data_IF_184765566654
#
_entry.id   IF_184765566654
#
_cell.length_a   1.000
_cell.length_b   1.000
_cell.length_c   1.000
_cell.angle_alpha   90.00
_cell.angle_beta   90.00
_cell.angle_gamma   90.00
#
_symmetry.space_group_name_H-M   'P 1'
#
loop_
_entity.id
_entity.type
_entity.pdbx_description
1 polymer ?
#
# COMPACT_ATOMS: atom_id res chain seq x y z
N UNK A 1 23.28 4.07 28.07
CA UNK A 1 21.91 3.13 27.71
C UNK A 1 20.88 4.20 26.81
N UNK A 2 20.94 3.48 25.85
CA UNK A 2 20.26 3.77 24.67
C UNK A 2 18.87 4.03 24.74
N UNK A 3 18.44 5.15 24.60
CA UNK A 3 16.93 4.78 24.13
C UNK A 3 16.69 4.65 22.82
N UNK A 4 15.46 3.52 22.70
CA UNK A 4 15.28 3.09 21.24
C UNK A 4 14.41 4.06 21.01
N UNK A 5 14.63 4.30 19.58
CA UNK A 5 13.73 5.38 19.11
C UNK A 5 12.53 4.53 18.86
N UNK A 6 11.10 4.71 19.16
CA UNK A 6 9.68 4.61 18.46
C UNK A 6 9.63 4.89 16.72
N UNK A 7 10.09 4.65 16.17
CA UNK A 7 9.29 4.75 14.90
C UNK A 7 8.23 4.44 14.79
N UNK A 8 7.37 5.50 14.69
CA UNK A 8 6.12 5.24 14.13
C UNK A 8 5.98 3.90 12.78
N UNK A 9 5.07 3.48 12.98
CA UNK A 9 4.92 2.45 11.73
C UNK A 9 4.94 3.64 10.41
N UNK A 10 6.24 3.71 9.54
CA UNK A 10 5.64 4.05 8.25
C UNK A 10 4.34 3.49 7.94
N UNK A 11 3.57 4.35 7.53
CA UNK A 11 2.27 3.57 6.64
C UNK A 11 2.82 3.38 5.02
N UNK A 12 3.17 2.20 4.91
CA UNK A 12 3.67 1.88 3.49
C UNK A 12 2.87 2.22 2.83
N UNK A 13 2.49 3.70 2.24
CA UNK A 13 1.11 4.01 1.57
C UNK A 13 0.86 2.73 0.22
N UNK A 14 -0.08 1.88 0.41
CA UNK A 14 -0.76 1.26 -0.62
C UNK A 14 -0.70 2.00 -2.16
N UNK A 15 0.14 0.68 -2.84
CA UNK A 15 0.56 2.22 -4.31
C UNK A 15 -0.66 1.67 -4.88
N UNK A 16 -1.49 2.27 -5.70
CA UNK A 16 -2.90 2.44 -5.85
C UNK A 16 -2.95 1.66 -7.23
N UNK A 17 -3.79 0.95 -7.12
CA UNK A 17 -4.67 -0.11 -8.13
C UNK A 17 -4.07 0.44 -10.13
N UNK A 18 -4.11 -0.33 -11.31
CA UNK A 18 -4.26 0.72 -12.45
C UNK A 18 -5.33 0.79 -12.74
N UNK A 19 -6.03 0.29 -12.36
CA UNK A 19 -7.77 0.62 -12.60
C UNK A 19 -8.28 1.80 -12.14
N UNK A 20 -7.85 1.96 -10.82
CA UNK A 20 -8.16 3.22 -9.69
C UNK A 20 -8.12 4.34 -10.31
N UNK A 21 -6.44 4.40 -10.84
CA UNK A 21 -5.71 5.54 -11.47
C UNK A 21 -6.38 5.67 -12.98
N UNK A 22 -7.06 4.35 -13.56
CA UNK A 22 -7.45 4.75 -14.50
C UNK A 22 -8.71 5.43 -14.64
N UNK A 23 -9.54 5.09 -13.66
CA UNK A 23 -11.12 6.10 -13.40
C UNK A 23 -10.72 7.43 -12.93
N UNK A 24 -9.44 7.65 -11.82
CA UNK A 24 -9.60 8.56 -11.42
C UNK A 24 -9.54 9.74 -12.70
N UNK A 25 -8.37 9.20 -13.77
CA UNK A 25 -7.81 9.93 -14.67
C UNK A 25 -9.50 10.21 -15.85
N UNK A 26 -10.09 9.02 -15.84
CA UNK A 26 -11.77 8.96 -16.60
C UNK A 26 -12.07 10.51 -16.41
N UNK A 27 -12.06 10.19 -15.00
CA UNK A 27 -13.10 11.38 -14.57
C UNK A 27 -12.37 13.04 -14.43
N UNK A 28 -11.40 13.15 -14.39
CA UNK A 28 -10.59 14.34 -14.37
C UNK A 28 -10.62 14.27 -16.30
N UNK A 29 -10.87 13.65 -17.11
CA UNK A 29 -10.82 13.96 -18.73
C UNK A 29 -12.38 14.11 -18.96
N UNK A 30 -13.49 13.81 -18.40
CA UNK A 30 -14.69 14.07 -18.46
C UNK A 30 -15.26 15.41 -18.41
N UNK A 31 -14.53 15.37 -16.79
CA UNK A 31 -14.72 16.93 -16.20
C UNK A 31 -14.25 17.67 -17.07
N UNK A 32 -13.26 17.94 -17.54
CA UNK A 32 -12.29 18.65 -18.69
C UNK A 32 -12.62 19.16 -20.03
N UNK A 33 -13.25 17.76 -20.39
CA UNK A 33 -14.30 17.92 -22.03
C UNK A 33 -15.53 18.74 -21.77
N UNK A 34 -15.95 18.56 -20.73
CA UNK A 34 -17.76 18.75 -20.51
C UNK A 34 -17.20 20.92 -20.55
N UNK A 35 -16.01 20.88 -19.78
CA UNK A 35 -16.11 22.33 -19.54
C UNK A 35 -15.07 23.09 -20.81
N UNK A 36 -14.79 21.88 -21.80
CA UNK A 36 -14.15 22.39 -22.76
C UNK A 36 -15.67 22.66 -24.10
N UNK A 37 -16.35 21.19 -24.31
CA UNK A 37 -17.87 21.49 -24.82
C UNK A 37 -18.39 22.71 -24.58
N UNK A 38 -18.83 23.08 -23.16
CA UNK A 38 -19.18 24.11 -22.59
C UNK A 38 -18.55 25.73 -23.32
N UNK A 39 -17.33 25.78 -23.11
CA UNK A 39 -16.80 26.70 -23.99
C UNK A 39 -16.83 27.35 -25.38
N UNK A 40 -16.43 25.76 -25.72
CA UNK A 40 -16.86 25.67 -27.43
C UNK A 40 -18.42 25.88 -27.81
N UNK A 41 -19.22 25.44 -27.61
CA UNK A 41 -20.95 26.30 -27.36
C UNK A 41 -20.85 27.25 -27.42
N UNK A 42 -20.08 28.46 -26.13
CA UNK A 42 -20.36 29.79 -25.66
C UNK A 42 -19.78 30.75 -26.78
N UNK A 43 -18.31 30.01 -27.42
CA UNK A 43 -17.91 30.81 -28.23
C UNK A 43 -18.70 30.89 -29.63
N UNK A 44 -18.85 29.52 -30.14
CA UNK A 44 -19.49 29.45 -31.14
C UNK A 44 -21.15 30.66 -31.26
N UNK A 45 -22.06 30.13 -29.88
CA UNK A 45 -23.18 31.44 -29.76
C UNK A 45 -22.52 32.58 -30.10
N UNK A 46 -21.17 32.98 -29.32
CA UNK A 46 -21.38 34.38 -29.41
C UNK A 46 -20.44 35.21 -30.46
N UNK A 47 -19.36 34.06 -30.81
CA UNK A 47 -18.51 34.41 -31.88
C UNK A 47 -18.48 33.77 -33.22
N UNK A 48 -18.46 32.64 -33.37
CA UNK A 48 -18.12 31.97 -34.69
C UNK A 48 -19.39 32.00 -35.86
N UNK A 49 -20.45 32.19 -34.63
CA UNK A 49 -22.23 32.18 -35.67
C UNK A 49 -22.19 33.78 -36.41
N UNK A 50 -21.46 34.52 -35.51
CA UNK A 50 -21.60 35.96 -35.73
C UNK A 50 -20.32 36.54 -37.02
N UNK A 51 -19.78 35.50 -37.54
CA UNK A 51 -18.78 35.79 -38.33
C UNK A 51 -16.88 36.26 -37.67
N UNK A 52 -16.77 35.98 -36.33
CA UNK A 52 -15.73 36.90 -35.96
C UNK A 52 -15.15 35.29 -35.25
N UNK A 53 -14.03 34.93 -35.89
CA UNK A 53 -13.37 33.56 -34.94
C UNK A 53 -12.63 33.86 -34.53
N UNK A 54 -11.87 34.88 -33.98
CA UNK A 54 -10.49 35.63 -33.71
C UNK A 54 -10.62 35.29 -32.02
N UNK A 55 -11.88 35.77 -31.55
CA UNK A 55 -12.63 36.11 -29.98
C UNK A 55 -13.02 34.92 -29.35
N UNK A 56 -12.94 34.11 -30.36
CA UNK A 56 -13.83 32.73 -29.91
C UNK A 56 -12.83 31.43 -29.85
N UNK A 57 -11.73 31.75 -31.04
CA UNK A 57 -10.40 30.91 -30.48
C UNK A 57 -9.88 31.11 -28.93
N UNK A 58 -10.01 32.28 -28.68
CA UNK A 58 -9.42 32.86 -27.55
C UNK A 58 -9.56 32.82 -26.07
N UNK A 59 -11.08 32.78 -26.93
CA UNK A 59 -11.72 31.92 -25.25
C UNK A 59 -11.80 31.11 -25.47
N UNK A 60 -11.25 29.75 -25.93
CA UNK A 60 -11.63 28.23 -26.14
C UNK A 60 -9.82 28.32 -25.23
N UNK A 61 -8.74 28.74 -26.28
CA UNK A 61 -7.21 28.68 -25.82
C UNK A 61 -7.21 28.86 -24.71
N UNK A 62 -8.34 30.25 -24.01
CA UNK A 62 -7.92 30.37 -22.96
C UNK A 62 -8.42 29.32 -21.69
N UNK A 63 -9.65 29.48 -21.92
CA UNK A 63 -10.78 28.16 -21.23
C UNK A 63 -9.30 26.79 -20.69
N UNK A 64 -8.75 26.28 -21.82
CA UNK A 64 -8.06 24.92 -21.87
C UNK A 64 -6.73 25.31 -20.98
N UNK A 65 -5.76 26.48 -21.60
CA UNK A 65 -4.77 27.29 -20.78
C UNK A 65 -5.44 26.98 -18.96
N UNK A 66 -6.63 27.83 -18.89
CA UNK A 66 -6.76 27.62 -17.36
C UNK A 66 -7.27 26.60 -16.44
N UNK A 67 -7.80 25.61 -17.44
CA UNK A 67 -8.19 24.53 -16.58
C UNK A 67 -6.94 23.42 -16.55
N UNK A 68 -6.32 23.58 -17.64
CA UNK A 68 -4.26 22.91 -17.62
C UNK A 68 -3.77 23.64 -16.38
N UNK A 69 -4.02 25.15 -16.03
CA UNK A 69 -2.77 25.87 -14.88
C UNK A 69 -3.56 25.09 -13.85
N UNK A 70 -4.62 25.21 -13.31
CA UNK A 70 -5.86 24.62 -12.10
C UNK A 70 -5.20 23.33 -11.76
N UNK A 71 -5.92 22.49 -12.62
CA UNK A 71 -5.28 20.61 -12.66
C UNK A 71 -3.49 20.89 -12.49
N UNK A 72 -2.76 21.40 -12.78
CA UNK A 72 -0.79 21.70 -12.15
C UNK A 72 -1.08 21.95 -10.79
N UNK A 73 -1.60 23.15 -10.25
CA UNK A 73 -1.70 23.56 -9.13
C UNK A 73 -2.16 22.40 -8.23
N UNK A 74 -3.17 22.12 -8.53
CA UNK A 74 -4.00 20.98 -7.68
C UNK A 74 -3.02 19.45 -7.53
N UNK A 75 -2.54 19.47 -8.58
CA UNK A 75 -1.76 18.54 -8.03
C UNK A 75 -0.24 18.11 -7.52
N UNK A 76 0.00 19.94 -7.92
CA UNK A 76 1.35 20.35 -7.19
C UNK A 76 1.33 20.57 -5.62
N UNK A 77 0.74 21.02 -5.31
CA UNK A 77 0.24 21.72 -3.99
C UNK A 77 -0.78 20.52 -3.49
N UNK A 78 -1.44 19.48 -3.59
CA UNK A 78 -2.05 18.34 -2.51
C UNK A 78 -1.69 16.94 -3.14
N UNK A 79 -1.49 17.02 -4.24
CA UNK A 79 -1.59 15.50 -5.37
C UNK A 79 -3.08 15.52 -5.48
N UNK A 80 -4.29 16.06 -5.07
CA UNK A 80 -5.39 15.85 -5.19
C UNK A 80 -5.81 16.65 -6.49
N UNK A 81 -6.44 16.03 -7.08
CA UNK A 81 -7.26 16.28 -8.51
C UNK A 81 -8.90 15.87 -8.24
N UNK A 82 -10.22 16.51 -9.05
CA UNK A 82 -11.80 15.69 -8.83
C UNK A 82 -11.54 14.80 -8.89
N UNK A 83 -11.12 14.04 -9.85
CA UNK A 83 -11.40 12.42 -9.96
C UNK A 83 -10.44 11.76 -9.07
N UNK A 84 -9.08 11.76 -8.83
CA UNK A 84 -8.41 11.25 -7.67
C UNK A 84 -9.21 11.58 -5.95
N UNK A 85 -9.67 12.60 -5.89
CA UNK A 85 -10.30 12.95 -4.44
C UNK A 85 -11.75 11.88 -4.41
N UNK A 86 -12.04 11.52 -5.41
CA UNK A 86 -13.40 10.86 -6.04
C UNK A 86 -13.08 9.59 -5.39
N UNK A 87 -11.92 8.63 -5.74
CA UNK A 87 -11.65 7.69 -5.67
C UNK A 87 -9.99 7.02 -4.33
N UNK A 88 -9.92 8.17 -3.76
CA UNK A 88 -9.26 8.18 -2.31
C UNK A 88 -8.00 8.18 -2.63
N UNK A 89 -7.13 8.43 -3.95
CA UNK A 89 -6.58 8.92 -4.17
C UNK A 89 -5.30 9.82 -3.90
N UNK A 90 -4.14 10.23 -3.86
CA UNK A 90 -3.01 10.94 -3.84
C UNK A 90 -1.54 11.14 -4.39
N UNK A 91 -1.67 12.00 -5.14
CA UNK A 91 0.17 12.14 -5.78
C UNK A 91 1.03 12.48 -5.27
N UNK A 92 1.94 12.13 -4.59
CA UNK A 92 2.87 12.04 -3.92
C UNK A 92 4.14 12.03 -4.44
N UNK A 93 5.26 12.88 -3.92
CA UNK A 93 7.10 12.93 -4.13
C UNK A 93 7.26 11.40 -3.66
N UNK A 94 8.13 10.80 -4.99
CA UNK A 94 9.11 9.65 -4.68
C UNK A 94 10.85 10.04 -4.63
N UNK A 95 11.14 10.51 -3.90
CA UNK A 95 12.27 11.23 -3.30
C UNK A 95 12.33 10.74 -2.49
N UNK A 96 13.81 10.19 -1.73
CA UNK A 96 13.62 9.49 -0.70
C UNK A 96 14.26 10.47 0.75
N UNK A 97 13.89 11.72 0.46
CA UNK A 97 14.22 12.41 1.53
C UNK A 97 12.60 13.46 1.23
N UNK A 98 11.43 13.41 0.06
CA UNK A 98 10.66 14.12 0.50
C UNK A 98 9.01 13.33 0.32
N UNK A 99 9.22 11.64 0.15
CA UNK A 99 8.38 10.70 0.37
C UNK A 99 6.73 11.23 1.45
N UNK A 100 5.91 11.25 0.79
CA UNK A 100 4.74 11.53 1.96
C UNK A 100 4.64 12.87 1.37
N UNK A 101 5.09 13.83 0.62
CA UNK A 101 4.89 15.09 0.66
C UNK A 101 4.57 15.47 -0.69
N UNK A 102 3.64 16.46 -1.13
CA UNK A 102 2.94 17.53 -1.85
C UNK A 102 4.34 17.06 -3.34
N UNK A 103 4.45 17.21 -4.31
CA UNK A 103 5.37 16.98 -5.69
C UNK A 103 5.60 18.75 -5.88
N UNK A 104 5.31 19.51 -5.55
CA UNK A 104 5.49 20.74 -5.75
C UNK A 104 4.79 21.31 -7.27
N UNK A 105 4.59 22.67 -7.62
CA UNK A 105 3.85 22.96 -8.76
C UNK A 105 5.33 22.74 -9.39
N UNK A 106 6.18 22.95 -9.72
CA UNK A 106 7.20 22.75 -11.22
C UNK A 106 7.36 21.40 -11.52
N UNK A 107 7.60 20.57 -10.75
CA UNK A 107 7.23 18.74 -10.74
C UNK A 107 5.88 18.76 -11.59
N UNK A 108 5.29 19.37 -11.02
CA UNK A 108 4.13 18.86 -11.41
C UNK A 108 3.52 19.54 -12.97
N UNK A 109 4.13 20.44 -13.10
CA UNK A 109 3.82 21.13 -14.00
C UNK A 109 4.88 20.70 -15.40
N UNK A 110 5.90 19.99 -15.05
CA UNK A 110 6.35 18.82 -16.14
C UNK A 110 5.88 17.54 -16.23
N UNK A 111 5.10 17.42 -15.24
CA UNK A 111 4.74 16.15 -15.24
C UNK A 111 3.28 16.26 -15.92
N UNK A 112 2.33 17.40 -16.23
CA UNK A 112 1.50 17.53 -17.36
C UNK A 112 1.70 18.67 -18.41
N UNK A 113 2.84 19.19 -18.88
CA UNK A 113 3.32 19.33 -20.05
C UNK A 113 3.63 18.33 -20.48
N UNK A 114 4.33 17.26 -19.80
CA UNK A 114 4.86 15.82 -20.38
C UNK A 114 3.19 15.16 -21.29
N UNK A 115 2.86 14.78 -20.10
CA UNK A 115 1.00 14.19 -20.42
C UNK A 115 0.35 15.26 -21.84
N UNK A 116 0.55 16.71 -21.44
CA UNK A 116 -0.40 17.28 -22.28
C UNK A 116 0.55 17.24 -24.15
N UNK A 117 1.56 17.62 -23.99
CA UNK A 117 2.59 17.09 -25.19
C UNK A 117 2.05 15.75 -26.17
N UNK A 118 1.69 14.84 -25.32
CA UNK A 118 1.75 13.73 -25.61
C UNK A 118 0.03 13.14 -26.15
N UNK A 119 -1.13 13.87 -25.46
CA UNK A 119 -2.32 14.02 -25.82
C UNK A 119 -2.88 14.91 -26.90
N UNK A 120 -1.92 16.00 -27.27
CA UNK A 120 -3.00 16.83 -28.04
C UNK A 120 -2.08 16.78 -29.63
N UNK A 121 -1.51 15.96 -29.91
CA UNK A 121 -1.56 15.07 -31.62
C UNK A 121 -2.47 13.76 -31.39
N UNK A 122 -2.79 13.49 -30.37
CA UNK A 122 -3.19 12.28 -30.78
C UNK A 122 -4.94 11.77 -30.05
N UNK A 123 -5.29 13.02 -29.85
CA UNK A 123 -6.90 13.29 -29.32
C UNK A 123 -6.96 12.08 -28.39
N UNK A 124 -6.02 12.21 -27.36
CA UNK A 124 -6.20 11.23 -25.97
C UNK A 124 -5.76 10.13 -26.51
N UNK A 125 -5.29 9.29 -27.45
CA UNK A 125 -4.61 8.13 -27.95
C UNK A 125 -3.38 7.67 -27.26
N UNK A 126 -2.61 9.13 -26.90
CA UNK A 126 -1.27 8.95 -25.94
C UNK A 126 -1.31 8.61 -24.69
N UNK A 127 -2.42 9.34 -24.00
CA UNK A 127 -2.60 8.90 -22.72
C UNK A 127 -3.18 7.33 -22.40
N UNK A 128 -3.56 6.74 -23.21
CA UNK A 128 -4.02 5.34 -23.15
C UNK A 128 -2.92 4.30 -23.44
N UNK A 129 -1.48 4.99 -24.29
CA UNK A 129 -0.22 4.88 -24.58
C UNK A 129 0.38 4.31 -23.68
N UNK A 130 0.15 5.79 -22.77
CA UNK A 130 0.98 5.69 -21.56
C UNK A 130 0.42 4.72 -20.26
N UNK A 131 -0.52 4.82 -20.00
CA UNK A 131 -1.34 4.25 -19.45
C UNK A 131 -0.73 2.58 -19.71
N UNK A 132 -0.93 1.87 -20.50
CA UNK A 132 -0.03 0.75 -21.05
C UNK A 132 1.35 0.37 -20.35
N UNK A 133 2.27 1.83 -20.83
CA UNK A 133 3.44 1.92 -20.35
C UNK A 133 3.46 1.78 -19.19
N UNK A 134 2.61 1.98 -18.26
CA UNK A 134 2.90 2.06 -16.76
C UNK A 134 2.20 1.16 -16.00
N UNK A 135 1.59 0.35 -16.75
CA UNK A 135 0.88 -1.44 -16.41
C UNK A 135 2.32 -2.09 -16.55
N UNK A 136 3.21 -2.24 -17.77
CA UNK A 136 4.45 -2.64 -17.96
C UNK A 136 5.45 -1.88 -17.06
N UNK A 137 5.70 -1.70 -15.61
CA UNK A 137 6.62 -1.52 -14.99
C UNK A 137 6.63 -2.28 -14.39
N UNK A 138 7.88 -3.27 -14.58
CA UNK A 138 8.30 -4.00 -13.93
C UNK A 138 9.02 -3.90 -12.41
N UNK A 139 8.89 -2.97 -11.98
CA UNK A 139 9.25 -2.44 -10.81
C UNK A 139 8.63 -2.68 -9.59
N UNK A 140 7.55 -2.63 -9.89
CA UNK A 140 6.20 -2.79 -9.32
C UNK A 140 5.63 -1.79 -8.41
N UNK A 141 6.14 -0.63 -8.94
CA UNK A 141 5.62 1.14 -8.70
C UNK A 141 5.10 1.27 -9.38
N UNK A 142 4.52 0.56 -10.64
CA UNK A 142 3.29 1.49 -11.17
C UNK A 142 3.39 2.66 -12.20
N UNK A 143 4.74 3.00 -12.01
CA UNK A 143 4.59 4.32 -12.27
C UNK A 143 5.15 4.86 -14.03
N UNK A 144 4.15 5.50 -14.42
CA UNK A 144 4.31 6.19 -15.64
C UNK A 144 5.77 7.20 -16.55
N UNK A 145 6.18 6.68 -17.28
CA UNK A 145 7.39 8.07 -18.02
C UNK A 145 7.27 9.15 -17.33
N UNK A 146 5.53 9.77 -17.46
CA UNK A 146 5.57 11.03 -16.65
C UNK A 146 5.68 11.18 -15.16
N UNK A 147 5.74 10.09 -14.66
CA UNK A 147 5.50 10.39 -13.22
C UNK A 147 6.86 9.99 -12.86
N UNK A 148 7.54 8.55 -13.04
CA UNK A 148 9.01 9.06 -13.22
C UNK A 148 9.85 10.42 -13.08
N UNK A 149 9.99 10.55 -14.59
CA UNK A 149 10.83 11.94 -14.84
C UNK A 149 10.15 13.43 -13.43
N UNK A 150 9.00 13.35 -13.07
CA UNK A 150 8.70 13.78 -11.85
C UNK A 150 8.66 13.70 -10.71
N UNK A 151 9.46 13.01 -10.58
CA UNK A 151 9.93 12.06 -8.89
C UNK A 151 8.22 11.74 -8.61
N UNK A 152 7.36 11.28 -9.10
CA UNK A 152 5.74 10.95 -8.52
C UNK A 152 5.52 9.79 -8.67
N UNK A 153 4.52 9.41 -7.31
CA UNK A 153 4.01 8.12 -7.28
C UNK A 153 2.46 8.36 -6.94
N UNK A 154 1.59 7.37 -7.10
CA UNK A 154 -0.20 7.62 -7.25
C UNK A 154 0.04 6.60 -5.50
N UNK A 155 -0.78 7.47 -4.68
CA UNK A 155 -1.02 6.13 -3.62
C UNK A 155 -2.58 6.32 -3.01
N UNK A 156 -3.18 5.09 -2.58
CA UNK A 156 -4.25 4.82 -1.94
C UNK A 156 -4.17 5.75 -0.43
N UNK A 157 -4.92 6.74 -0.52
CA UNK A 157 -4.98 7.27 1.27
C UNK A 157 -6.67 6.74 2.22
N UNK A 158 -7.09 6.19 1.31
CA UNK A 158 -8.06 5.15 2.13
C UNK A 158 -7.53 4.74 3.53
N UNK A 159 -8.16 4.44 4.51
CA UNK A 159 -7.54 3.41 6.09
C UNK A 159 -7.87 1.99 4.99
N UNK A 160 -7.01 1.11 5.01
CA UNK A 160 -7.56 -0.12 5.23
C UNK A 160 -8.75 -0.77 5.45
N UNK A 161 -9.94 -0.81 4.74
CA UNK A 161 -10.65 -1.15 5.16
C UNK A 161 -10.36 -2.45 6.21
N UNK A 162 -10.81 -2.27 7.53
CA UNK A 162 -10.91 -3.50 8.45
C UNK A 162 -12.26 -3.90 7.85
N UNK A 163 -11.75 -5.29 7.28
CA UNK A 163 -12.73 -6.57 7.36
C UNK A 163 -12.86 -6.59 8.84
N UNK A 164 -14.13 -5.60 9.14
CA UNK A 164 -14.73 -6.61 10.28
C UNK A 164 -14.81 -7.91 9.85
N UNK A 165 -13.83 -8.65 10.40
CA UNK A 165 -13.97 -10.39 10.36
C UNK A 165 -15.53 -10.30 10.89
N UNK A 166 -16.95 -11.18 10.61
CA UNK A 166 -17.69 -10.78 10.50
C UNK A 166 -17.27 -12.00 12.36
N UNK A 167 -18.03 -11.42 12.92
CA UNK A 167 -17.95 -11.93 14.54
C UNK A 167 -17.68 -13.38 14.48
N UNK A 168 -16.31 -14.05 14.04
CA UNK A 168 -16.41 -15.39 13.94
C UNK A 168 -16.53 -15.84 15.33
N UNK A 169 -17.47 -16.75 15.84
CA UNK A 169 -18.27 -17.38 16.79
C UNK A 169 -17.16 -17.89 17.17
N UNK A 170 -16.60 -17.73 18.23
CA UNK A 170 -15.39 -18.62 19.37
C UNK A 170 -15.88 -19.88 19.36
N UNK A 171 -14.54 -20.51 18.41
CA UNK A 171 -14.71 -22.06 18.58
C UNK A 171 -14.70 -22.45 19.85
N UNK A 172 -15.80 -23.94 20.50
CA UNK A 172 -15.32 -24.02 22.12
C UNK A 172 -14.24 -24.14 22.63
N UNK A 173 -13.42 -23.61 23.35
CA UNK A 173 -12.68 -23.70 24.28
C UNK A 173 -13.02 -24.77 25.29
N UNK A 174 -11.79 -25.86 24.92
CA UNK A 174 -11.77 -27.11 25.65
C UNK A 174 -11.77 -26.42 27.02
N UNK A 175 -12.57 -26.12 28.19
CA UNK A 175 -11.97 -25.87 29.77
C UNK A 175 -11.49 -26.86 30.00
N UNK A 176 -10.18 -26.59 30.83
CA UNK A 176 -9.61 -27.53 31.81
C UNK A 176 -9.66 -26.88 33.00
N UNK A 177 -10.47 -27.63 34.01
CA UNK A 177 -10.48 -26.99 35.17
C UNK A 177 -9.67 -26.94 36.37
N UNK A 178 -8.87 -26.01 36.83
CA UNK A 178 -7.96 -25.43 37.40
C UNK A 178 -8.57 -25.91 38.70
N UNK A 179 -9.62 -25.89 39.43
CA UNK A 179 -9.99 -25.15 40.69
C UNK A 179 -10.30 -26.45 41.50
N UNK A 180 -9.85 -27.92 41.06
CA UNK A 180 -9.55 -29.07 41.89
C UNK A 180 -7.94 -29.12 42.63
N UNK A 181 -7.04 -28.23 42.52
CA UNK A 181 -5.85 -27.88 42.88
C UNK A 181 -6.04 -27.23 43.77
N UNK A 182 -6.33 -26.17 44.44
CA UNK A 182 -6.60 -25.15 45.37
C UNK A 182 -7.29 -24.59 46.49
N UNK A 183 -8.40 -25.93 46.92
CA UNK A 183 -9.28 -26.00 47.73
C UNK A 183 -8.57 -26.89 48.69
N UNK A 184 -7.02 -26.63 49.22
CA UNK A 184 -6.90 -27.18 50.47
C UNK A 184 -5.49 -26.68 51.16
N UNK A 185 -6.15 -24.93 51.11
CA UNK A 185 -5.65 -24.15 52.31
C UNK A 185 -6.36 -22.90 52.90
N UNK A 186 -6.81 -23.53 53.93
CA UNK A 186 -7.50 -22.86 55.26
C UNK A 186 -7.15 -21.79 55.55
N UNK A 187 -7.74 -20.69 55.41
CA UNK A 187 -8.67 -20.11 56.36
C UNK A 187 -8.13 -19.08 57.31
N UNK A 188 -7.62 -18.01 57.47
CA UNK A 188 -7.72 -16.38 58.12
C UNK A 188 -8.18 -15.47 58.04
N UNK A 189 -8.96 -14.93 58.60
CA UNK A 189 -9.47 -13.63 58.40
C UNK A 189 -9.71 -13.36 60.21
N UNK A 190 -9.58 -11.63 60.37
CA UNK A 190 -10.34 -10.73 60.02
C UNK A 190 -9.00 -9.28 60.51
N UNK A 191 -9.34 -8.39 59.58
CA UNK A 191 -9.74 -7.30 60.82
C UNK A 191 -10.11 -5.65 59.94
N UNK A 192 -11.07 -5.23 60.49
CA UNK A 192 -11.91 -3.80 59.77
C UNK A 192 -11.86 -2.48 60.07
N UNK A 193 -12.76 -1.97 59.11
CA UNK A 193 -12.87 -0.39 59.58
C UNK A 193 -12.03 0.57 58.15
N UNK A 194 -13.04 1.44 58.07
CA UNK A 194 -14.52 1.98 57.95
C UNK A 194 -15.21 3.13 56.79
N UNK A 195 -16.28 3.30 56.73
CA UNK A 195 -16.91 3.89 55.29
C UNK A 195 -17.28 5.41 56.25
N UNK A 196 -18.02 6.39 55.82
CA UNK A 196 -18.66 6.84 54.15
C UNK A 196 -18.34 8.31 54.38
N UNK A 197 -19.10 8.46 52.86
CA UNK A 197 -20.09 9.55 52.39
C UNK A 197 -19.51 10.61 51.33
N UNK A 198 -20.61 10.38 49.79
CA UNK A 198 -20.64 11.31 48.78
C UNK A 198 -21.09 13.01 49.12
N UNK A 199 -21.63 14.34 49.04
CA UNK A 199 -22.28 14.42 47.20
C UNK A 199 -21.43 15.64 46.88
N UNK A 200 -22.04 15.24 45.28
CA UNK A 200 -22.40 16.18 44.47
C UNK A 200 -22.14 17.69 44.57
N UNK A 201 -22.38 18.48 42.94
CA UNK A 201 -21.54 19.22 41.99
C UNK A 201 -22.39 20.38 42.13
N UNK A 202 -22.15 21.69 41.41
CA UNK A 202 -23.21 22.80 41.35
C UNK A 202 -22.31 23.60 39.68
N UNK A 203 -23.24 23.69 39.00
CA UNK A 203 -23.77 24.37 37.89
C UNK A 203 -22.34 25.79 37.75
N UNK A 204 -21.90 26.09 36.81
CA UNK A 204 -21.47 27.20 36.23
C UNK A 204 -22.53 27.98 35.07
N UNK A 205 -21.81 29.52 35.41
CA UNK A 205 -22.82 30.87 35.00
C UNK A 205 -22.57 31.04 33.74
N UNK A 206 -22.95 32.07 32.60
CA UNK A 206 -22.48 33.00 31.93
C UNK A 206 -22.13 33.82 31.67
N UNK A 207 -20.86 34.53 32.70
CA UNK A 207 -20.16 35.39 32.97
C UNK A 207 -18.69 35.79 32.62
N UNK A 208 -18.03 34.64 32.10
CA UNK A 208 -16.78 34.20 31.98
C UNK A 208 -15.97 34.45 30.56
N UNK A 209 -16.98 34.45 29.51
CA UNK A 209 -16.81 34.72 27.88
C UNK A 209 -16.71 35.98 27.30
N UNK A 210 -16.93 37.24 27.98
CA UNK A 210 -16.80 38.31 27.68
C UNK A 210 -15.34 38.87 27.95
N UNK A 211 -14.55 38.31 28.79
CA UNK A 211 -13.28 38.97 28.99
C UNK A 211 -11.70 38.28 28.22
N UNK A 212 -12.20 37.46 27.60
CA UNK A 212 -11.38 36.49 26.57
C UNK A 212 -11.16 36.93 25.54
N UNK A 213 -12.61 37.99 25.17
CA UNK A 213 -12.11 38.83 23.46
C UNK A 213 -11.33 39.73 23.36
N UNK A 214 -11.11 40.23 24.49
CA UNK A 214 -10.23 41.76 24.97
C UNK A 214 -8.92 41.56 24.57
N UNK A 215 -8.39 40.61 25.05
CA UNK A 215 -6.98 40.60 25.18
C UNK A 215 -6.15 39.81 24.07
N UNK A 216 -6.73 40.05 22.83
CA UNK A 216 -6.14 39.30 21.85
C UNK A 216 -5.96 40.35 20.55
N UNK A 217 -6.75 41.52 20.65
CA UNK A 217 -6.72 42.71 19.90
C UNK A 217 -5.73 43.71 20.01
N UNK A 218 -5.25 43.65 21.39
CA UNK A 218 -3.75 44.47 21.86
C UNK A 218 -2.38 43.89 21.32
N UNK A 219 -2.50 42.60 20.50
CA UNK A 219 -1.35 42.14 20.71
C UNK A 219 -0.59 42.15 18.88
N UNK A 220 -1.89 42.70 17.87
CA UNK A 220 -1.70 42.85 16.54
C UNK A 220 -1.23 44.37 15.97
N UNK A 221 -0.55 45.53 16.66
CA UNK A 221 -0.24 46.60 16.51
C UNK A 221 0.91 46.72 16.60
N UNK A 222 2.23 45.98 17.44
CA UNK A 222 3.79 46.60 17.21
C UNK A 222 4.65 45.55 16.94
N UNK A 223 4.61 45.69 15.35
CA UNK A 223 5.72 44.77 14.45
C UNK A 223 6.43 45.75 13.49
N UNK A 224 7.37 47.02 13.67
CA UNK A 224 8.18 47.83 13.03
C UNK A 224 9.23 47.97 13.97
N UNK A 225 10.25 47.56 13.64
CA UNK A 225 11.74 48.07 14.03
C UNK A 225 13.08 47.32 14.57
N UNK A 226 13.77 46.84 14.08
CA UNK A 226 14.81 46.63 13.88
C UNK A 226 16.10 46.86 14.94
N UNK A 227 16.66 45.81 15.63
CA UNK A 227 17.57 46.07 16.45
C UNK A 227 18.14 45.28 16.93
N UNK A 228 19.67 44.86 16.93
CA UNK A 228 20.92 44.42 17.33
C UNK A 228 20.91 42.94 18.59
N UNK A 229 21.69 42.26 18.73
CA UNK A 229 21.69 41.27 19.61
C UNK A 229 22.66 41.84 20.92
N UNK A 230 21.85 41.14 21.87
CA UNK A 230 22.75 41.06 23.40
C UNK A 230 23.60 39.94 23.70
N UNK A 231 24.88 39.80 23.93
CA UNK A 231 25.26 38.74 24.48
C UNK A 231 24.96 37.62 25.51
N UNK A 232 25.08 36.51 24.78
CA UNK A 232 24.63 35.12 26.07
C UNK A 232 26.13 34.56 26.18
N UNK A 233 26.57 34.47 27.66
CA UNK A 233 27.67 33.94 28.22
C UNK A 233 27.66 32.21 28.20
N UNK A 234 29.34 32.29 28.30
CA UNK A 234 29.15 30.86 27.62
C UNK A 234 29.78 29.78 28.61
N UNK A 235 29.38 28.87 29.08
CA UNK A 235 29.76 27.85 30.17
C UNK A 235 31.60 27.13 29.44
N UNK A 236 31.93 26.78 30.70
CA UNK A 236 33.41 26.44 30.89
C UNK A 236 33.63 25.10 29.12
N UNK A 237 34.72 24.91 28.87
CA UNK A 237 35.05 23.80 27.74
C UNK A 237 36.01 22.54 28.70
N UNK A 238 35.03 21.55 27.96
CA UNK A 238 36.07 20.45 28.81
C UNK A 238 37.36 19.79 27.70
N UNK A 239 38.58 19.36 28.74
CA UNK A 239 39.77 19.28 27.67
C UNK A 239 39.85 17.81 26.64
N UNK A 240 40.53 17.80 26.02
CA UNK A 240 41.02 16.95 24.81
C UNK A 240 41.42 15.71 25.51
N UNK A 241 40.96 14.78 24.78
CA UNK A 241 41.56 13.26 25.13
C UNK A 241 42.74 12.75 24.45
N UNK A 242 43.78 11.96 25.60
CA UNK A 242 44.85 11.27 24.87
C UNK A 242 44.67 10.89 23.47
N UNK A 243 45.83 10.26 23.02
CA UNK A 243 45.58 9.15 21.67
C UNK A 243 46.19 7.92 22.43
N UNK A 244 46.15 6.66 21.19
CA UNK A 244 45.89 5.33 21.91
C UNK A 244 47.25 4.92 21.90
N UNK A 245 47.46 4.18 22.58
CA UNK A 245 48.48 2.66 23.00
C UNK A 245 48.30 1.80 22.49
N UNK A 246 49.08 1.07 21.13
CA UNK A 246 49.01 -0.20 20.37
C UNK A 246 49.04 -1.24 21.33
N UNK A 247 49.12 -2.20 20.79
CA UNK A 247 48.23 -3.70 21.08
C UNK A 247 49.34 -5.05 21.74
N UNK A 248 49.45 -5.16 22.69
CA UNK A 248 50.54 -6.59 23.10
C UNK A 248 50.31 -7.63 22.55
N UNK A 249 51.13 -8.59 22.23
CA UNK A 249 51.41 -9.97 21.56
C UNK A 249 50.07 -11.13 22.51
N UNK A 250 49.69 -12.01 21.59
CA UNK A 250 48.65 -13.00 22.22
C UNK A 250 49.38 -13.56 23.17
N UNK A 251 48.81 -14.56 24.51
CA UNK A 251 49.00 -15.31 25.20
C UNK A 251 47.63 -16.36 24.68
N UNK A 252 48.78 -17.72 24.63
CA UNK A 252 48.16 -18.89 24.43
C UNK A 252 46.59 -19.78 25.23
N UNK A 253 45.93 -20.35 24.53
CA UNK A 253 44.49 -20.59 24.62
C UNK A 253 44.92 -22.01 26.05
N UNK A 254 44.19 -21.82 27.41
CA UNK A 254 44.51 -23.23 28.35
C UNK A 254 43.52 -24.20 26.96
N UNK A 255 44.04 -25.57 27.70
CA UNK A 255 43.57 -26.39 27.11
C UNK A 255 41.83 -26.90 27.68
N UNK A 256 41.41 -27.32 26.50
CA UNK A 256 39.78 -27.63 26.88
C UNK A 256 39.19 -29.08 27.31
N UNK A 257 38.20 -28.87 28.50
CA UNK A 257 38.13 -30.60 28.89
C UNK A 257 37.06 -30.91 28.12
N UNK A 258 36.90 -32.41 27.94
CA UNK A 258 36.08 -32.86 26.96
C UNK A 258 34.37 -32.59 27.73
N UNK A 259 33.92 -31.96 27.00
CA UNK A 259 32.21 -32.00 27.06
C UNK A 259 31.50 -33.30 26.87
N UNK A 260 30.28 -34.07 27.62
CA UNK A 260 30.04 -35.59 27.20
C UNK A 260 28.94 -35.17 25.59
N UNK A 261 29.00 -36.53 25.02
CA UNK A 261 28.51 -36.27 23.58
C UNK A 261 27.15 -36.07 24.01
N UNK A 262 26.62 -34.87 23.14
CA UNK A 262 25.34 -34.52 22.95
C UNK A 262 23.97 -35.43 22.10
N UNK A 263 23.26 -36.41 22.48
CA UNK A 263 22.78 -36.68 21.41
C UNK A 263 22.22 -36.69 20.42
N UNK A 264 22.31 -37.41 18.98
CA UNK A 264 22.38 -36.74 17.67
C UNK A 264 20.85 -35.98 18.08
N UNK A 265 20.59 -34.84 17.16
CA UNK A 265 19.32 -34.50 17.35
C UNK A 265 18.69 -35.37 15.95
N UNK A 266 17.77 -35.55 16.43
CA UNK A 266 16.64 -36.41 15.12
C UNK A 266 16.82 -35.99 13.67
N UNK A 267 17.11 -36.66 13.07
CA UNK A 267 17.26 -36.17 11.48
C UNK A 267 15.65 -35.82 11.23
N UNK A 268 15.24 -34.34 10.38
CA UNK A 268 13.87 -34.57 10.09
C UNK A 268 13.29 -35.80 9.52
N UNK A 269 12.82 -36.59 10.06
CA UNK A 269 11.71 -37.30 9.68
C UNK A 269 10.93 -36.92 8.39
N UNK A 270 11.43 -37.05 6.73
CA UNK A 270 10.59 -36.43 6.22
C UNK A 270 9.07 -36.76 5.88
N UNK A 271 8.71 -35.69 6.34
CA UNK A 271 6.95 -35.93 6.30
C UNK A 271 6.69 -36.20 5.11
N UNK A 272 5.62 -37.66 4.91
CA UNK A 272 5.12 -37.72 4.43
C UNK A 272 5.03 -37.05 3.32
N UNK A 273 5.08 -37.51 2.43
CA UNK A 273 5.05 -36.23 0.90
C UNK A 273 3.97 -36.08 0.23
N UNK A 274 3.46 -35.78 1.00
CA UNK A 274 1.43 -34.99 0.78
C UNK A 274 1.99 -34.83 -0.89
N UNK A 275 0.72 -36.11 -1.86
CA UNK A 275 1.26 -35.84 -3.13
C UNK A 275 -0.22 -35.35 -3.46
N UNK A 276 -0.22 -33.87 -4.36
CA UNK A 276 -1.28 -32.62 -4.62
C UNK A 276 -1.73 -33.26 -5.78
N UNK A 277 -3.02 -33.89 -6.38
CA UNK A 277 -3.64 -33.82 -7.40
C UNK A 277 -4.43 -32.41 -7.64
N UNK A 278 -4.04 -31.78 -9.29
CA UNK A 278 -4.49 -30.53 -9.55
C UNK A 278 -5.65 -31.04 -10.88
N UNK A 279 -7.04 -30.81 -10.95
CA UNK A 279 -7.45 -30.89 -11.83
C UNK A 279 -8.15 -29.78 -12.40
N UNK A 280 -7.83 -29.37 -13.83
CA UNK A 280 -8.63 -28.14 -14.17
C UNK A 280 -10.43 -28.61 -15.20
N UNK A 281 -10.53 -27.30 -15.37
CA UNK A 281 -12.18 -27.63 -16.24
C UNK A 281 -12.22 -27.73 -17.34
N UNK A 282 -10.80 -27.96 -17.77
CA UNK A 282 -10.96 -28.64 -19.03
C UNK A 282 -10.59 -30.49 -19.07
N UNK A 283 -10.72 -30.63 -17.77
CA UNK A 283 -10.44 -32.33 -17.70
C UNK A 283 -9.08 -32.70 -17.37
N UNK A 284 -7.92 -32.00 -17.82
CA UNK A 284 -6.10 -32.02 -17.57
C UNK A 284 -6.01 -32.07 -15.55
N UNK A 285 -5.73 -32.96 -15.78
CA UNK A 285 -5.18 -33.77 -14.50
C UNK A 285 -4.15 -34.26 -14.17
N UNK A 286 -3.38 -33.61 -13.01
CA UNK A 286 -2.04 -34.29 -12.79
C UNK A 286 -1.31 -33.98 -11.25
N UNK A 287 -0.31 -34.85 -11.02
CA UNK A 287 0.22 -34.62 -9.75
C UNK A 287 1.57 -33.59 -9.36
N UNK A 288 1.29 -32.62 -8.37
CA UNK A 288 2.20 -31.68 -8.62
C UNK A 288 2.83 -32.10 -7.86
N UNK A 289 4.91 -32.20 -8.76
CA UNK A 289 5.94 -32.64 -7.85
C UNK A 289 6.93 -31.77 -8.07
N UNK A 290 6.60 -30.97 -9.03
CA UNK A 290 7.09 -28.90 -8.20
C UNK A 290 6.91 -28.63 -9.03
N UNK A 291 7.19 -26.96 -9.55
CA UNK A 291 7.34 -25.81 -9.73
C UNK A 291 6.11 -25.77 -10.97
N UNK A 292 5.00 -26.10 -10.84
CA UNK A 292 3.72 -25.93 -11.95
C UNK A 292 3.69 -24.41 -11.99
N UNK A 293 3.59 -24.12 -13.48
CA UNK A 293 3.00 -22.86 -14.24
C UNK A 293 1.83 -22.89 -14.65
N UNK A 294 0.97 -21.72 -14.85
CA UNK A 294 0.06 -22.02 -15.05
C UNK A 294 -0.61 -20.85 -16.18
N UNK A 295 -1.49 -21.05 -17.36
CA UNK A 295 -1.57 -19.35 -18.28
C UNK A 295 -2.09 -19.73 -19.39
N UNK A 296 -2.37 -18.57 -20.57
CA UNK A 296 -2.30 -19.24 -21.39
C UNK A 296 -1.42 -19.18 -22.66
N UNK A 297 -0.35 -19.37 -22.03
CA UNK A 297 0.70 -19.72 -22.89
C UNK A 297 1.90 -19.31 -21.71
N UNK A 298 2.42 -20.63 -21.30
CA UNK A 298 3.10 -20.19 -19.48
C UNK A 298 4.54 -20.07 -19.91
N UNK A 299 5.28 -19.16 -19.64
CA UNK A 299 6.73 -18.98 -20.09
C UNK A 299 7.53 -18.82 -18.62
N UNK A 300 8.52 -19.77 -18.37
CA UNK A 300 9.56 -19.69 -17.33
C UNK A 300 10.05 -18.45 -17.52
N UNK A 301 10.26 -18.07 -16.01
CA UNK A 301 11.84 -17.11 -16.10
C UNK A 301 13.22 -17.55 -16.33
N UNK A 302 13.81 -16.66 -16.77
CA UNK A 302 15.76 -17.53 -16.71
C UNK A 302 16.06 -17.91 -15.82
N UNK A 303 16.41 -18.96 -15.40
CA UNK A 303 17.21 -20.08 -14.32
C UNK A 303 16.09 -20.76 -13.47
N UNK A 304 14.50 -20.60 -13.89
CA UNK A 304 13.84 -20.96 -12.74
C UNK A 304 12.87 -22.86 -13.50
N UNK A 305 13.42 -23.71 -12.97
CA UNK A 305 13.15 -24.99 -13.03
C UNK A 305 11.79 -25.08 -13.15
N UNK A 306 10.85 -25.40 -14.29
CA UNK A 306 9.60 -25.51 -13.59
C UNK A 306 9.10 -27.18 -14.69
N UNK A 307 8.89 -28.11 -13.16
CA UNK A 307 8.09 -29.13 -14.14
C UNK A 307 7.11 -29.34 -14.74
N UNK A 308 5.82 -28.58 -14.45
CA UNK A 308 4.49 -28.63 -15.06
C UNK A 308 4.46 -27.15 -16.15
N UNK A 309 3.66 -26.95 -17.21
CA UNK A 309 3.40 -26.23 -17.97
C UNK A 309 2.10 -26.19 -18.10
N UNK A 310 1.15 -25.90 -17.78
CA UNK A 310 -0.05 -26.32 -18.24
C UNK A 310 -0.67 -24.63 -19.11
N UNK A 311 -1.00 -25.11 -20.07
CA UNK A 311 -1.45 -24.13 -21.09
C UNK A 311 -2.98 -23.98 -20.74
N UNK A 312 -3.78 -23.20 -20.80
CA UNK A 312 -5.22 -22.88 -20.77
C UNK A 312 -5.54 -21.88 -21.84
N UNK A 313 -6.54 -22.21 -22.48
CA UNK A 313 -7.45 -21.38 -23.33
C UNK A 313 -8.01 -20.68 -22.81
N UNK A 314 -8.09 -19.56 -23.03
CA UNK A 314 -9.06 -18.48 -22.78
C UNK A 314 -10.16 -18.07 -23.43
N UNK A 315 -11.15 -17.89 -23.14
CA UNK A 315 -11.99 -17.59 -24.40
C UNK A 315 -12.48 -16.12 -24.64
N UNK A 316 -12.23 -15.32 -23.50
CA UNK A 316 -12.23 -14.02 -23.24
C UNK A 316 -10.54 -12.89 -22.76
N UNK A 317 -9.65 -13.77 -23.14
CA UNK A 317 -8.62 -13.37 -22.83
C UNK A 317 -8.51 -12.76 -21.33
N UNK A 318 -9.43 -13.82 -20.51
CA UNK A 318 -8.96 -13.07 -19.19
C UNK A 318 -7.71 -13.91 -18.44
N UNK A 319 -6.98 -14.54 -19.35
CA UNK A 319 -5.84 -15.09 -18.06
C UNK A 319 -4.53 -14.93 -19.33
N UNK A 320 -3.74 -14.45 -18.04
CA UNK A 320 -2.46 -13.93 -18.54
C UNK A 320 -1.59 -15.17 -19.13
N UNK A 321 -0.75 -14.90 -19.61
CA UNK A 321 0.02 -15.95 -20.88
C UNK A 321 1.26 -16.69 -19.73
N UNK A 322 1.48 -15.66 -18.38
CA UNK A 322 1.93 -17.01 -17.21
C UNK A 322 0.86 -16.21 -16.15
N UNK A 323 -0.43 -16.80 -15.57
CA UNK A 323 -1.29 -16.00 -14.88
C UNK A 323 -0.69 -16.63 -13.42
N UNK A 324 -0.65 -17.85 -12.75
CA UNK A 324 -0.37 -17.95 -11.70
C UNK A 324 1.17 -19.66 -11.58
N UNK A 325 1.42 -19.50 -10.40
CA UNK A 325 2.35 -20.81 -10.40
C UNK A 325 1.90 -21.45 -8.96
N UNK A 326 1.99 -23.06 -8.68
CA UNK A 326 1.96 -23.81 -7.94
C UNK A 326 2.92 -24.65 -7.59
N UNK A 327 3.31 -24.96 -6.41
CA UNK A 327 4.21 -26.06 -5.86
C UNK A 327 4.08 -26.93 -4.77
N UNK A 328 4.49 -27.40 -4.50
CA UNK A 328 4.39 -28.22 -3.08
C UNK A 328 5.24 -27.62 -2.21
N UNK A 329 5.36 -27.26 -0.91
CA UNK A 329 6.18 -26.66 -0.05
C UNK A 329 7.20 -27.61 0.53
N UNK A 330 8.05 -27.50 1.30
CA UNK A 330 8.77 -28.06 2.07
C UNK A 330 8.60 -29.08 3.34
N UNK A 331 7.18 -28.59 3.69
CA UNK A 331 6.19 -28.97 4.79
C UNK A 331 5.42 -29.45 4.55
N UNK A 332 5.35 -30.03 2.71
CA UNK A 332 3.68 -30.97 2.00
C UNK A 332 2.66 -30.14 2.04
N UNK A 333 2.76 -29.10 1.87
CA UNK A 333 1.69 -27.77 1.54
C UNK A 333 1.93 -27.26 0.27
N UNK A 334 0.54 -27.56 -0.36
CA UNK A 334 0.49 -26.99 -1.90
C UNK A 334 -0.06 -25.54 -1.59
N UNK A 335 1.20 -24.59 -2.71
CA UNK A 335 0.88 -23.39 -2.73
C UNK A 335 0.78 -22.77 -3.74
N UNK A 336 -0.18 -21.75 -3.93
CA UNK A 336 -0.47 -21.27 -5.33
C UNK A 336 0.21 -19.51 -5.12
N UNK A 337 0.93 -19.16 -5.98
CA UNK A 337 0.76 -17.76 -5.80
C UNK A 337 0.15 -16.84 -7.15
N UNK A 338 -0.38 -16.19 -7.32
CA UNK A 338 -0.36 -15.41 -8.63
C UNK A 338 1.03 -14.83 -9.21
N UNK A 339 1.03 -14.64 -10.23
CA UNK A 339 2.57 -14.08 -10.82
C UNK A 339 2.18 -12.65 -11.25
N UNK A 340 1.49 -12.32 -11.03
CA UNK A 340 0.68 -10.56 -10.74
C UNK A 340 0.13 -10.51 -12.47
N UNK A 341 -0.95 -11.44 -12.40
CA UNK A 341 -1.56 -11.49 -13.55
C UNK A 341 -3.03 -10.26 -13.56
N UNK A 342 -3.37 -9.98 -14.54
CA UNK A 342 -4.02 -8.62 -15.11
C UNK A 342 -5.18 -8.52 -13.98
N UNK A 343 -6.50 -9.85 -14.09
CA UNK A 343 -7.71 -10.10 -13.37
C UNK A 343 -7.75 -10.70 -12.29
N UNK A 344 -6.60 -11.07 -11.68
CA UNK A 344 -5.90 -11.95 -10.36
C UNK A 344 -6.46 -13.10 -10.62
N UNK A 345 -6.27 -13.69 -8.96
CA UNK A 345 -6.75 -14.86 -8.34
C UNK A 345 -7.45 -15.00 -7.63
N UNK A 346 -8.30 -15.77 -7.56
CA UNK A 346 -9.39 -16.08 -6.72
C UNK A 346 -9.68 -17.65 -6.34
N UNK A 347 -9.18 -17.24 -4.54
CA UNK A 347 -9.26 -18.78 -4.05
C UNK A 347 -10.85 -19.20 -3.53
N UNK A 348 -11.31 -20.30 -3.50
CA UNK A 348 -12.89 -20.35 -3.29
C UNK A 348 -12.22 -21.91 -2.16
N UNK A 349 -12.65 -21.76 -0.78
CA UNK A 349 -12.67 -22.16 0.16
C UNK A 349 -14.42 -22.67 0.94
N UNK A 350 -14.66 -24.04 0.52
CA UNK A 350 -15.86 -24.15 1.15
C UNK A 350 -16.75 -23.01 0.55
N UNK A 351 -17.23 -22.30 -0.30
CA UNK A 351 -18.01 -21.81 -0.99
C UNK A 351 -17.62 -20.13 -0.95
N UNK A 352 -16.75 -19.80 0.22
CA UNK A 352 -16.42 -18.78 0.28
C UNK A 352 -14.99 -18.03 -0.58
N UNK A 353 -15.02 -17.01 -1.27
CA UNK A 353 -14.43 -16.57 -2.45
C UNK A 353 -13.42 -15.43 -1.74
N UNK A 354 -12.28 -15.67 -1.88
CA UNK A 354 -11.06 -14.77 -1.70
C UNK A 354 -9.92 -14.54 -2.73
N UNK A 355 -10.02 -13.66 -3.09
CA UNK A 355 -8.78 -12.68 -3.79
C UNK A 355 -7.56 -13.22 -3.41
N UNK A 356 -6.61 -14.08 -4.19
CA UNK A 356 -5.23 -13.48 -4.29
C UNK A 356 -4.12 -12.05 -3.86
N UNK A 357 -3.52 -11.99 -3.10
CA UNK A 357 -2.60 -10.72 -3.46
C UNK A 357 -1.59 -11.47 -4.49
N UNK A 358 -1.24 -10.15 -5.43
CA UNK A 358 -0.42 -10.59 -6.22
C UNK A 358 1.23 -11.01 -5.91
N UNK A 359 1.62 -12.18 -6.04
CA UNK A 359 2.90 -12.58 -5.83
C UNK A 359 3.09 -12.89 -4.35
N UNK A 360 1.75 -12.65 -3.71
CA UNK A 360 1.68 -13.70 -2.33
C UNK A 360 1.19 -15.12 -2.30
N UNK A 361 1.51 -15.83 -1.81
CA UNK A 361 1.70 -17.23 -1.67
C UNK A 361 0.76 -17.56 -0.66
N UNK A 362 -0.36 -18.44 -0.97
CA UNK A 362 -1.28 -19.12 -0.25
C UNK A 362 -1.43 -20.04 -0.40
N UNK A 363 -1.42 -20.78 0.94
CA UNK A 363 -1.59 -22.25 1.01
C UNK A 363 -3.10 -22.53 1.06
N UNK A 364 -3.12 -24.04 0.13
CA UNK A 364 -4.05 -24.69 -0.16
C UNK A 364 -4.44 -26.06 0.78
N UNK A 365 -5.94 -26.19 0.85
CA UNK A 365 -6.36 -27.63 1.55
C UNK A 365 -6.99 -28.38 0.54
N UNK A 366 -7.02 -29.58 1.03
CA UNK A 366 -8.15 -30.39 0.26
C UNK A 366 -9.23 -30.11 0.31
N UNK A 367 -9.73 -30.04 -1.47
CA UNK A 367 -10.94 -29.54 -1.82
C UNK A 367 -11.09 -28.04 -2.08
N UNK A 368 -9.98 -27.13 -1.94
CA UNK A 368 -9.76 -25.97 -2.24
C UNK A 368 -10.54 -25.96 -4.18
N UNK A 369 -10.96 -24.55 -4.50
CA UNK A 369 -10.81 -24.13 -5.69
C UNK A 369 -10.10 -22.96 -6.05
N UNK A 370 -9.46 -23.01 -7.41
CA UNK A 370 -8.72 -21.80 -7.43
C UNK A 370 -9.26 -21.24 -8.72
N UNK A 371 -9.67 -20.03 -9.03
CA UNK A 371 -10.26 -19.71 -10.48
C UNK A 371 -9.35 -18.58 -10.69
N UNK A 372 -8.65 -18.59 -12.04
CA UNK A 372 -7.94 -18.09 -12.71
C UNK A 372 -8.45 -17.47 -14.16
N UNK A 373 -8.97 -16.27 -14.17
CA UNK A 373 -9.79 -15.48 -15.16
C UNK A 373 -11.29 -15.97 -15.20
N UNK A 374 -11.22 -16.35 -16.39
CA UNK A 374 -12.19 -17.63 -16.82
C UNK A 374 -12.31 -18.87 -16.67
N UNK A 375 -11.14 -19.49 -15.90
CA UNK A 375 -10.86 -20.88 -15.68
C UNK A 375 -10.49 -21.58 -14.01
N UNK A 376 -11.04 -22.53 -14.08
CA UNK A 376 -11.16 -23.24 -12.63
C UNK A 376 -10.05 -24.52 -12.71
N UNK A 377 -9.98 -24.02 -11.65
CA UNK A 377 -8.71 -25.63 -11.08
C UNK A 377 -9.22 -26.32 -9.47
N UNK A 378 -9.30 -27.57 -9.87
CA UNK A 378 -9.94 -28.25 -8.00
C UNK A 378 -8.55 -28.74 -7.75
N UNK A 379 -8.44 -28.66 -6.50
CA UNK A 379 -7.21 -28.99 -5.78
C UNK A 379 -7.68 -30.49 -4.47
N UNK A 380 -6.92 -31.72 -5.21
CA UNK A 380 -7.06 -32.79 -4.25
C UNK A 380 -5.85 -33.11 -3.16
N UNK A 381 -6.00 -33.43 -1.88
CA UNK A 381 -4.93 -34.02 -1.48
C UNK A 381 -4.99 -36.03 -1.48
N UNK A 382 -4.01 -36.39 -2.49
CA UNK A 382 -3.55 -37.87 -2.27
C UNK A 382 -3.07 -38.35 -0.98
N UNK A 383 -4.12 -39.12 -0.48
CA UNK A 383 -3.23 -39.48 0.98
C UNK A 383 -2.14 -40.64 0.75
#
# INVERSE_FOLDING_TARGET
MSVAGLQAPAVEAAIAEPDRRFYAFAIDRVIAWAIFAVAGFAAWLIFFRNGNPLPGIGLVAGVVLVVWLVGTILTGSGGKTPGKMALGLRVVSDDSGSAGRPIGVGKAFVRQALLGLCTIPTLGIGAATFAWVAAMDGRGRRQGWHDRRAGSVVVDVRPPAVVEAEEEAPAPRRIVNLTTMRLKQAEATPERAERPQTPAAPTQSPAAQAAAAQAVAEAQAAATQVGVPVARQAPPTPAPPAPPVPPAPPAVPPTAQPAPPVPPVPAPQPAATARWRVTFDTGQSFVVEGLAIVGRGPEPRPGEEVSHRVALSSSDMSLSKTHAQFQVAADGTLVVMDRGSTNGTTLIRQGAARALGARRPAALIDGDKVKFGDRTMDVVREA
#
